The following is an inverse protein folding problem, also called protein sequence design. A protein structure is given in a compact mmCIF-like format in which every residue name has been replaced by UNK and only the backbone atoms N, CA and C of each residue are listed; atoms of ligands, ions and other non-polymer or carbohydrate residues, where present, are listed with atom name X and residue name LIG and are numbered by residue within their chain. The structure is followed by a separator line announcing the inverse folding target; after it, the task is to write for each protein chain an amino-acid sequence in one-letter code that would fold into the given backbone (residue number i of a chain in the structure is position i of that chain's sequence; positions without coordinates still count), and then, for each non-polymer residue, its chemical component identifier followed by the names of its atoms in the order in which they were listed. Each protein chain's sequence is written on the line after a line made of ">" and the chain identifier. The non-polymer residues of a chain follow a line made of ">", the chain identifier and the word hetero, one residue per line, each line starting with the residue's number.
data_IF_778354540999
#
_entry.id   IF_778354540999
#
_cell.length_a   1.000
_cell.length_b   1.000
_cell.length_c   1.000
_cell.angle_alpha   90.00
_cell.angle_beta   90.00
_cell.angle_gamma   90.00
#
_symmetry.space_group_name_H-M   'P 1'
#
loop_
_entity.id
_entity.type
_entity.pdbx_description
1 polymer ?
2 polymer ?
3 non-polymer ?
4 non-polymer ?
5 non-polymer ?
6 non-polymer ?
7 non-polymer ?
8 non-polymer ?
9 non-polymer ?
10 non-polymer ?
11 water ?
#
# COMPACT_ATOMS: atom_id res chain seq x y z
N UNK A 10 11.41 -15.35 -3.08
CA UNK A 10 10.10 -14.74 -3.37
C UNK A 10 9.20 -14.64 -2.10
N UNK A 11 9.22 -15.70 -1.26
CA UNK A 11 8.46 -15.81 -0.01
C UNK A 11 9.03 -14.85 1.05
N UNK A 12 8.43 -13.63 1.20
CA UNK A 12 8.88 -12.60 2.15
C UNK A 12 7.82 -12.12 3.18
N UNK A 13 8.04 -12.43 4.48
CA UNK A 13 7.20 -11.95 5.58
C UNK A 13 7.93 -10.83 6.27
N UNK A 14 7.21 -9.78 6.65
CA UNK A 14 7.78 -8.65 7.37
C UNK A 14 6.75 -7.76 8.03
N UNK A 15 7.19 -7.09 9.09
CA UNK A 15 6.44 -6.13 9.87
C UNK A 15 6.89 -4.72 9.42
N UNK A 16 6.01 -3.75 9.55
CA UNK A 16 6.31 -2.36 9.29
C UNK A 16 5.87 -1.51 10.50
N UNK A 17 6.66 -0.50 10.81
CA UNK A 17 6.38 0.41 11.91
C UNK A 17 6.56 1.83 11.46
N UNK A 18 5.64 2.66 11.94
CA UNK A 18 5.62 4.08 11.72
C UNK A 18 5.63 4.75 13.07
N UNK A 19 6.66 5.58 13.32
CA UNK A 19 6.78 6.33 14.55
C UNK A 19 6.74 7.78 14.15
N UNK A 20 5.58 8.42 14.39
CA UNK A 20 5.33 9.83 14.09
C UNK A 20 5.58 10.65 15.37
N UNK A 21 6.55 11.57 15.32
CA UNK A 21 6.93 12.42 16.47
C UNK A 21 6.56 13.86 16.20
N UNK A 22 5.42 14.30 16.73
CA UNK A 22 4.92 15.62 16.42
C UNK A 22 5.55 16.71 17.24
N UNK A 23 5.45 16.64 18.59
CA UNK A 23 5.97 17.65 19.50
C UNK A 23 6.52 17.02 20.78
N UNK A 24 7.02 17.84 21.73
CA UNK A 24 7.58 17.44 23.04
C UNK A 24 6.78 16.33 23.73
N UNK A 25 5.44 16.35 23.56
CA UNK A 25 4.49 15.41 24.15
C UNK A 25 3.84 14.44 23.15
N UNK A 26 3.32 14.94 22.03
CA UNK A 26 2.63 14.10 21.04
C UNK A 26 3.59 13.31 20.16
N UNK A 27 3.47 11.97 20.22
CA UNK A 27 4.23 11.01 19.43
C UNK A 27 3.49 9.68 19.45
N UNK A 28 3.18 9.11 18.28
CA UNK A 28 2.48 7.83 18.21
C UNK A 28 3.20 6.79 17.34
N UNK A 29 2.80 5.53 17.49
CA UNK A 29 3.37 4.40 16.75
C UNK A 29 2.31 3.50 16.14
N UNK A 30 2.59 2.93 14.94
CA UNK A 30 1.66 2.05 14.23
C UNK A 30 2.37 0.99 13.38
N UNK A 31 1.87 -0.24 13.49
CA UNK A 31 2.40 -1.40 12.77
C UNK A 31 1.43 -2.22 11.96
N UNK A 32 1.97 -3.10 11.12
CA UNK A 32 1.20 -3.99 10.23
C UNK A 32 2.06 -5.29 9.99
N UNK A 33 1.42 -6.40 9.63
CA UNK A 33 2.08 -7.67 9.36
C UNK A 33 1.86 -8.04 7.92
N UNK A 34 2.92 -8.07 7.12
CA UNK A 34 2.78 -8.28 5.68
C UNK A 34 3.46 -9.50 5.13
N UNK A 35 2.82 -10.09 4.13
CA UNK A 35 3.27 -11.23 3.37
C UNK A 35 3.25 -10.70 1.93
N UNK A 36 4.34 -9.97 1.57
CA UNK A 36 4.55 -9.22 0.33
C UNK A 36 3.48 -8.10 0.27
N UNK A 37 2.63 -8.07 -0.77
CA UNK A 37 1.56 -7.07 -0.89
C UNK A 37 0.37 -7.42 0.04
N UNK A 38 0.25 -8.72 0.44
CA UNK A 38 -0.86 -9.20 1.24
C UNK A 38 -0.70 -8.89 2.72
N UNK A 39 -1.62 -8.08 3.27
CA UNK A 39 -1.59 -7.77 4.69
C UNK A 39 -2.20 -8.93 5.45
N UNK A 40 -1.48 -9.45 6.44
CA UNK A 40 -1.87 -10.60 7.25
C UNK A 40 -2.18 -10.25 8.68
N UNK A 41 -1.64 -9.12 9.18
CA UNK A 41 -1.80 -8.65 10.56
C UNK A 41 -1.90 -7.15 10.67
N UNK A 42 -2.40 -6.70 11.81
CA UNK A 42 -2.54 -5.29 12.11
C UNK A 42 -2.19 -5.03 13.56
N UNK A 43 -2.00 -3.76 13.93
CA UNK A 43 -1.64 -3.47 15.30
C UNK A 43 -2.49 -2.42 15.96
N UNK A 44 -3.16 -2.77 17.07
CA UNK A 44 -3.98 -1.83 17.85
C UNK A 44 -3.02 -0.93 18.60
N UNK A 45 -2.62 0.16 17.92
CA UNK A 45 -1.68 1.20 18.34
C UNK A 45 -1.86 1.60 19.80
N UNK A 46 -3.11 1.94 20.20
CA UNK A 46 -3.49 2.36 21.55
C UNK A 46 -3.36 1.22 22.57
N UNK A 47 -4.22 0.16 22.46
CA UNK A 47 -4.31 -1.02 23.35
C UNK A 47 -3.05 -1.89 23.45
N UNK A 48 -2.30 -1.98 22.34
CA UNK A 48 -1.15 -2.86 22.25
C UNK A 48 -1.67 -4.29 22.13
N UNK A 49 -2.38 -4.58 21.01
CA UNK A 49 -3.01 -5.88 20.72
C UNK A 49 -2.84 -6.25 19.24
N UNK A 50 -2.35 -7.47 18.93
CA UNK A 50 -2.17 -7.91 17.52
C UNK A 50 -3.54 -8.16 16.94
N UNK A 51 -3.72 -7.76 15.68
CA UNK A 51 -4.95 -7.95 14.92
C UNK A 51 -4.68 -9.01 13.86
N UNK A 52 -5.39 -10.14 13.98
CA UNK A 52 -5.26 -11.22 13.03
C UNK A 52 -6.32 -11.00 12.00
N UNK A 53 -5.90 -10.52 10.83
CA UNK A 53 -6.80 -10.19 9.74
C UNK A 53 -7.51 -11.39 9.16
N UNK A 54 -6.79 -12.49 8.93
CA UNK A 54 -7.36 -13.72 8.36
C UNK A 54 -7.45 -14.87 9.37
N UNK A 55 -8.27 -15.90 9.00
CA UNK A 55 -8.45 -17.14 9.75
C UNK A 55 -7.08 -17.75 10.07
N UNK A 56 -6.20 -17.86 9.04
CA UNK A 56 -4.85 -18.43 9.02
C UNK A 56 -3.69 -17.54 9.50
N UNK A 57 -3.99 -16.30 9.93
CA UNK A 57 -2.99 -15.35 10.44
C UNK A 57 -2.16 -15.90 11.65
N UNK A 58 -2.72 -16.90 12.37
CA UNK A 58 -2.04 -17.56 13.48
C UNK A 58 -0.86 -18.40 12.91
N UNK A 59 -1.05 -18.95 11.70
CA UNK A 59 -0.04 -19.76 11.01
C UNK A 59 0.00 -21.18 11.52
N UNK A 60 0.93 -21.45 12.44
CA UNK A 60 1.03 -22.73 13.11
C UNK A 60 1.35 -22.48 14.58
N UNK A 61 1.81 -21.25 14.88
CA UNK A 61 2.20 -20.78 16.21
C UNK A 61 1.13 -20.89 17.27
N UNK A 62 1.55 -21.41 18.43
CA UNK A 62 0.75 -21.57 19.64
C UNK A 62 0.36 -20.19 20.14
N UNK A 63 -0.81 -20.06 20.76
CA UNK A 63 -1.24 -18.77 21.28
C UNK A 63 -0.37 -18.32 22.45
N UNK A 64 0.22 -19.28 23.19
CA UNK A 64 1.15 -18.99 24.28
C UNK A 64 2.37 -18.30 23.64
N UNK A 65 2.73 -18.72 22.41
CA UNK A 65 3.85 -18.14 21.68
C UNK A 65 3.43 -16.75 21.31
N UNK A 66 2.48 -16.62 20.36
CA UNK A 66 1.95 -15.36 19.84
C UNK A 66 1.68 -14.31 20.91
N UNK A 67 1.23 -14.74 22.11
CA UNK A 67 0.97 -13.80 23.20
C UNK A 67 2.27 -13.17 23.68
N UNK A 68 3.30 -14.02 23.94
CA UNK A 68 4.64 -13.59 24.32
C UNK A 68 5.21 -12.66 23.21
N UNK A 69 4.98 -13.00 21.93
CA UNK A 69 5.40 -12.17 20.81
C UNK A 69 4.68 -10.84 20.86
N UNK A 70 3.32 -10.86 20.92
CA UNK A 70 2.46 -9.68 21.02
C UNK A 70 2.96 -8.78 22.13
N UNK A 71 3.33 -9.39 23.28
CA UNK A 71 3.87 -8.73 24.46
C UNK A 71 5.19 -8.00 24.16
N UNK A 72 6.19 -8.74 23.64
CA UNK A 72 7.47 -8.16 23.27
C UNK A 72 7.26 -6.98 22.30
N UNK A 73 6.39 -7.15 21.29
CA UNK A 73 6.07 -6.08 20.35
C UNK A 73 5.53 -4.85 21.06
N UNK A 74 4.56 -5.03 22.01
CA UNK A 74 3.91 -3.97 22.79
C UNK A 74 4.94 -3.15 23.52
N UNK A 75 5.84 -3.82 24.31
CA UNK A 75 6.92 -3.17 25.06
C UNK A 75 7.79 -2.30 24.15
N UNK A 76 8.26 -2.88 23.03
CA UNK A 76 9.08 -2.24 22.01
C UNK A 76 8.37 -1.04 21.32
N UNK A 77 7.12 -1.24 20.88
CA UNK A 77 6.33 -0.19 20.22
C UNK A 77 6.18 1.02 21.16
N UNK A 78 6.08 0.77 22.48
CA UNK A 78 5.97 1.83 23.45
C UNK A 78 7.31 2.40 23.84
N UNK A 79 8.25 1.52 24.17
CA UNK A 79 9.61 1.83 24.57
C UNK A 79 10.40 2.61 23.54
N UNK A 80 10.33 2.19 22.24
CA UNK A 80 11.05 2.90 21.16
C UNK A 80 10.66 4.39 21.17
N UNK A 81 9.34 4.68 21.26
CA UNK A 81 8.78 6.02 21.36
C UNK A 81 9.27 6.72 22.62
N UNK A 82 9.28 5.99 23.75
CA UNK A 82 9.67 6.47 25.08
C UNK A 82 11.12 6.94 25.04
N UNK A 83 12.02 6.06 24.55
CA UNK A 83 13.46 6.29 24.39
C UNK A 83 13.76 7.37 23.36
N UNK A 84 12.96 7.43 22.25
CA UNK A 84 13.12 8.46 21.22
C UNK A 84 12.75 9.84 21.79
N UNK A 85 11.58 9.94 22.45
CA UNK A 85 11.17 11.22 23.01
C UNK A 85 12.08 11.68 24.13
N UNK A 86 12.81 10.74 24.76
CA UNK A 86 13.77 11.05 25.83
C UNK A 86 14.99 11.76 25.28
N UNK A 87 15.45 11.34 24.10
CA UNK A 87 16.60 11.94 23.43
C UNK A 87 16.19 13.26 22.79
N UNK A 88 14.96 13.31 22.21
CA UNK A 88 14.37 14.48 21.56
C UNK A 88 13.97 15.57 22.56
N UNK A 89 13.97 15.24 23.88
CA UNK A 89 13.66 16.16 24.97
C UNK A 89 14.74 17.25 25.10
N UNK A 90 15.93 17.03 24.47
CA UNK A 90 17.08 17.94 24.46
C UNK A 90 16.95 19.00 23.35
N UNK A 91 16.71 18.57 22.07
CA UNK A 91 16.59 19.47 20.92
C UNK A 91 15.16 19.51 20.35
N UNK A 92 14.27 20.28 21.03
CA UNK A 92 12.85 20.46 20.67
C UNK A 92 12.63 21.14 19.27
N UNK A 93 13.75 21.39 18.54
CA UNK A 93 13.81 22.00 17.21
C UNK A 93 13.71 20.93 16.13
N UNK A 94 14.35 19.75 16.36
CA UNK A 94 14.34 18.59 15.44
C UNK A 94 12.92 18.05 15.14
N UNK A 95 11.91 18.52 15.90
CA UNK A 95 10.48 18.22 15.78
C UNK A 95 9.88 18.99 14.60
N UNK A 96 8.96 18.40 13.78
CA UNK A 96 8.47 17.03 13.79
C UNK A 96 9.36 16.15 12.91
N UNK A 97 9.23 14.82 13.05
CA UNK A 97 10.01 13.84 12.30
C UNK A 97 9.36 12.47 12.33
N UNK A 98 9.71 11.62 11.36
CA UNK A 98 9.14 10.31 11.28
C UNK A 98 10.17 9.23 11.09
N UNK A 99 10.07 8.20 11.92
CA UNK A 99 10.91 7.03 11.88
C UNK A 99 10.08 5.94 11.20
N UNK A 100 10.72 5.14 10.33
CA UNK A 100 10.09 4.04 9.61
C UNK A 100 10.86 2.75 9.81
N UNK A 101 10.16 1.63 10.04
CA UNK A 101 10.85 0.36 10.23
C UNK A 101 10.27 -0.65 9.29
N UNK A 102 11.14 -1.41 8.63
CA UNK A 102 10.76 -2.53 7.76
C UNK A 102 11.70 -3.65 8.18
N UNK A 103 11.16 -4.78 8.66
CA UNK A 103 12.00 -5.89 9.11
C UNK A 103 11.30 -7.22 9.04
N UNK A 104 11.97 -8.20 8.46
CA UNK A 104 11.44 -9.54 8.33
C UNK A 104 12.45 -10.48 7.73
N UNK A 105 12.02 -11.27 6.73
CA UNK A 105 12.85 -12.27 6.07
C UNK A 105 12.26 -12.71 4.77
N UNK A 106 13.11 -13.14 3.81
CA UNK A 106 12.72 -13.76 2.53
C UNK A 106 13.39 -15.14 2.51
N UNK A 107 12.62 -16.24 2.55
CA UNK A 107 13.16 -17.61 2.58
C UNK A 107 13.35 -18.20 1.18
N UNK A 112 19.30 -21.07 1.43
CA UNK A 112 19.28 -20.66 2.83
C UNK A 112 18.40 -19.38 3.06
N UNK A 113 17.78 -19.17 4.26
CA UNK A 113 16.91 -17.97 4.44
C UNK A 113 17.64 -16.68 4.86
N UNK A 114 17.18 -15.52 4.35
CA UNK A 114 17.77 -14.22 4.67
C UNK A 114 16.83 -13.30 5.48
N UNK A 115 17.32 -12.79 6.61
CA UNK A 115 16.59 -11.86 7.50
C UNK A 115 17.00 -10.42 7.27
N UNK A 116 16.22 -9.42 7.78
CA UNK A 116 16.54 -7.98 7.56
C UNK A 116 15.90 -7.01 8.52
N UNK A 117 16.46 -5.81 8.64
CA UNK A 117 15.93 -4.77 9.50
C UNK A 117 16.41 -3.41 8.99
N UNK A 118 15.59 -2.80 8.11
CA UNK A 118 15.82 -1.48 7.51
C UNK A 118 15.06 -0.40 8.31
N UNK A 119 15.73 0.73 8.54
CA UNK A 119 15.22 1.89 9.29
C UNK A 119 15.40 3.11 8.42
N UNK A 120 14.40 3.98 8.46
CA UNK A 120 14.42 5.24 7.73
C UNK A 120 14.05 6.38 8.65
N UNK A 121 14.55 7.57 8.33
CA UNK A 121 14.28 8.81 9.03
C UNK A 121 13.82 9.83 7.99
N UNK A 122 12.65 10.41 8.21
CA UNK A 122 12.08 11.40 7.30
C UNK A 122 12.01 10.85 5.87
N UNK A 123 11.81 9.53 5.79
CA UNK A 123 11.67 8.77 4.56
C UNK A 123 12.93 8.67 3.73
N UNK A 124 14.04 8.38 4.41
CA UNK A 124 15.37 8.23 3.86
C UNK A 124 16.09 7.29 4.77
N UNK A 125 16.66 6.20 4.21
CA UNK A 125 17.37 5.19 4.99
C UNK A 125 18.29 5.82 6.02
N UNK A 126 18.15 5.35 7.26
CA UNK A 126 18.95 5.81 8.37
C UNK A 126 19.96 4.74 8.67
N UNK A 127 19.52 3.51 8.96
CA UNK A 127 20.41 2.37 9.28
C UNK A 127 19.83 1.00 8.88
N UNK A 128 20.65 -0.03 9.09
CA UNK A 128 20.35 -1.40 8.78
C UNK A 128 20.89 -2.37 9.83
N UNK A 129 20.45 -3.65 9.76
CA UNK A 129 20.98 -4.66 10.65
C UNK A 129 21.70 -5.68 9.81
N UNK A 130 23.02 -5.64 9.87
CA UNK A 130 23.86 -6.52 9.08
C UNK A 130 24.59 -7.42 10.03
N UNK A 131 24.37 -8.75 9.89
CA UNK A 131 24.83 -9.81 10.79
C UNK A 131 24.28 -9.40 12.18
N UNK A 132 25.17 -8.95 13.09
CA UNK A 132 24.77 -8.49 14.41
C UNK A 132 25.12 -7.00 14.62
N UNK A 133 25.66 -6.35 13.59
CA UNK A 133 26.06 -4.96 13.62
C UNK A 133 25.00 -4.05 13.06
N UNK A 134 24.71 -2.95 13.77
CA UNK A 134 23.80 -1.91 13.34
C UNK A 134 24.69 -1.00 12.52
N UNK A 135 24.40 -0.90 11.21
CA UNK A 135 25.22 -0.17 10.24
C UNK A 135 24.51 1.04 9.67
N UNK A 136 25.16 2.21 9.83
CA UNK A 136 24.57 3.45 9.29
C UNK A 136 24.44 3.44 7.75
N UNK A 137 23.33 3.97 7.22
CA UNK A 137 23.18 4.13 5.76
C UNK A 137 24.23 5.16 5.32
N UNK A 138 25.02 4.87 4.24
CA UNK A 138 26.10 5.80 3.86
C UNK A 138 25.56 7.16 3.40
N UNK A 139 25.60 8.13 4.31
CA UNK A 139 25.07 9.48 4.06
C UNK A 139 25.02 10.31 5.33
N UNK A 140 23.81 10.43 5.98
CA UNK A 140 23.72 11.16 7.26
C UNK A 140 24.45 10.36 8.33
N UNK A 141 25.68 10.78 8.62
CA UNK A 141 26.51 10.11 9.59
C UNK A 141 26.14 10.44 11.02
N UNK A 142 26.15 11.74 11.40
CA UNK A 142 25.98 12.21 12.77
C UNK A 142 24.78 11.63 13.49
N UNK A 143 23.57 11.65 12.88
CA UNK A 143 22.43 11.02 13.55
C UNK A 143 22.55 9.49 13.55
N UNK A 144 22.75 8.84 12.36
CA UNK A 144 22.89 7.39 12.33
C UNK A 144 23.99 6.84 13.26
N UNK A 145 25.27 7.29 13.11
CA UNK A 145 26.44 6.90 13.91
C UNK A 145 26.17 6.94 15.43
N UNK A 146 25.37 7.96 15.86
CA UNK A 146 24.91 8.20 17.23
C UNK A 146 23.94 7.08 17.60
N UNK A 147 22.82 6.90 16.85
CA UNK A 147 21.82 5.83 17.06
C UNK A 147 22.55 4.46 17.10
N UNK A 148 23.20 4.06 15.97
CA UNK A 148 23.98 2.84 15.78
C UNK A 148 24.87 2.51 16.95
N UNK A 149 25.58 3.52 17.47
CA UNK A 149 26.45 3.32 18.62
C UNK A 149 25.65 2.73 19.77
N UNK A 150 24.60 3.45 20.22
CA UNK A 150 23.75 3.07 21.34
C UNK A 150 23.15 1.72 21.15
N UNK A 151 22.80 1.39 19.90
CA UNK A 151 22.24 0.08 19.57
C UNK A 151 23.34 -0.98 19.70
N UNK A 152 24.53 -0.74 19.13
CA UNK A 152 25.65 -1.68 19.14
C UNK A 152 26.32 -1.88 20.49
N UNK A 153 26.31 -0.86 21.38
CA UNK A 153 27.04 -0.91 22.65
C UNK A 153 26.30 -0.43 23.87
N UNK A 154 25.01 -0.10 23.79
CA UNK A 154 24.42 0.43 25.00
C UNK A 154 23.11 -0.23 25.37
N UNK A 155 22.22 -0.55 24.43
CA UNK A 155 20.99 -1.24 24.85
C UNK A 155 21.32 -2.71 24.72
N UNK A 156 21.56 -3.37 25.88
CA UNK A 156 22.13 -4.71 25.95
C UNK A 156 21.29 -5.87 25.40
N UNK A 157 20.04 -6.03 25.79
CA UNK A 157 19.23 -7.13 25.27
C UNK A 157 18.97 -7.14 23.77
N UNK A 158 18.38 -6.05 23.31
CA UNK A 158 17.92 -5.70 21.96
C UNK A 158 18.57 -6.44 20.75
N UNK A 159 19.89 -6.25 20.49
CA UNK A 159 20.57 -6.83 19.31
C UNK A 159 20.35 -8.32 19.14
N UNK A 160 20.52 -9.10 20.22
CA UNK A 160 20.34 -10.55 20.19
C UNK A 160 18.88 -10.90 19.88
N UNK A 161 17.94 -10.12 20.47
CA UNK A 161 16.51 -10.30 20.28
C UNK A 161 16.13 -10.05 18.84
N UNK A 162 16.58 -8.92 18.26
CA UNK A 162 16.32 -8.53 16.87
C UNK A 162 16.89 -9.61 15.90
N UNK A 163 18.11 -10.07 16.22
CA UNK A 163 18.79 -11.13 15.49
C UNK A 163 17.92 -12.38 15.50
N UNK A 164 17.47 -12.79 16.68
CA UNK A 164 16.61 -13.94 16.84
C UNK A 164 15.29 -13.80 16.11
N UNK A 165 14.64 -12.66 16.23
CA UNK A 165 13.34 -12.49 15.58
C UNK A 165 13.42 -12.63 14.09
N UNK A 166 14.40 -11.98 13.45
CA UNK A 166 14.49 -12.00 11.98
C UNK A 166 15.07 -13.33 11.44
N UNK A 167 15.90 -14.03 12.21
CA UNK A 167 16.53 -15.25 11.71
C UNK A 167 15.93 -16.56 12.23
N UNK A 168 15.41 -16.61 13.47
CA UNK A 168 14.80 -17.83 14.04
C UNK A 168 13.28 -17.80 13.97
N UNK A 169 12.65 -16.74 14.48
CA UNK A 169 11.20 -16.66 14.56
C UNK A 169 10.56 -16.47 13.16
N UNK A 170 10.85 -15.35 12.43
CA UNK A 170 10.34 -15.01 11.08
C UNK A 170 10.33 -16.23 10.12
N UNK A 171 11.46 -16.94 9.89
CA UNK A 171 11.40 -18.11 8.98
C UNK A 171 10.48 -19.22 9.46
N UNK A 172 10.49 -19.49 10.79
CA UNK A 172 9.62 -20.48 11.43
C UNK A 172 8.16 -20.09 11.21
N UNK A 173 7.84 -18.80 11.44
CA UNK A 173 6.51 -18.25 11.28
C UNK A 173 5.99 -18.26 9.84
N UNK A 174 6.76 -17.63 8.90
CA UNK A 174 6.48 -17.47 7.46
C UNK A 174 6.21 -18.80 6.77
N UNK A 175 6.92 -19.85 7.22
CA UNK A 175 6.73 -21.19 6.68
C UNK A 175 5.37 -21.69 7.09
N UNK A 176 5.05 -21.48 8.37
CA UNK A 176 3.76 -21.84 8.96
C UNK A 176 2.61 -21.13 8.30
N UNK A 177 2.75 -19.80 8.12
CA UNK A 177 1.76 -18.91 7.51
C UNK A 177 1.40 -19.27 6.09
N UNK A 178 2.40 -19.72 5.30
CA UNK A 178 2.20 -20.16 3.93
C UNK A 178 1.41 -21.48 3.85
N UNK A 179 1.75 -22.45 4.74
CA UNK A 179 1.02 -23.71 4.80
C UNK A 179 -0.38 -23.44 5.41
N UNK A 180 -0.51 -22.36 6.21
CA UNK A 180 -1.76 -21.92 6.83
C UNK A 180 -2.74 -21.32 5.82
N UNK A 181 -2.26 -20.34 5.02
CA UNK A 181 -3.04 -19.66 4.01
C UNK A 181 -3.05 -20.32 2.64
N UNK A 182 -2.57 -21.59 2.55
CA UNK A 182 -2.46 -22.43 1.34
C UNK A 182 -3.49 -22.11 0.24
N UNK A 183 -4.79 -22.18 0.57
CA UNK A 183 -5.89 -21.91 -0.37
C UNK A 183 -6.00 -20.40 -0.72
N UNK A 184 -5.98 -19.50 0.29
CA UNK A 184 -6.13 -18.05 0.11
C UNK A 184 -4.97 -17.40 -0.63
N UNK A 185 -3.74 -17.76 -0.29
CA UNK A 185 -2.51 -17.20 -0.87
C UNK A 185 -2.31 -17.71 -2.31
N UNK A 186 -2.82 -18.88 -2.65
CA UNK A 186 -2.67 -19.39 -4.00
C UNK A 186 -3.98 -19.37 -4.84
N UNK A 187 -5.03 -18.66 -4.34
CA UNK A 187 -6.34 -18.55 -5.01
C UNK A 187 -6.25 -17.80 -6.34
N UNK A 188 -7.15 -18.11 -7.28
CA UNK A 188 -7.17 -17.45 -8.58
C UNK A 188 -8.54 -16.77 -8.81
N UNK A 189 -8.53 -15.44 -8.90
CA UNK A 189 -9.73 -14.63 -9.08
C UNK A 189 -9.75 -14.02 -10.49
N UNK A 190 -10.70 -14.50 -11.31
CA UNK A 190 -10.88 -14.08 -12.70
C UNK A 190 -11.31 -12.59 -12.82
N UNK A 191 -10.70 -11.82 -13.75
CA UNK A 191 -11.03 -10.38 -13.85
C UNK A 191 -12.37 -10.06 -14.48
N UNK A 192 -12.94 -8.93 -14.06
CA UNK A 192 -14.18 -8.36 -14.59
C UNK A 192 -13.71 -7.20 -15.54
N UNK A 193 -13.76 -7.44 -16.86
CA UNK A 193 -13.24 -6.48 -17.83
C UNK A 193 -14.30 -5.78 -18.74
N UNK A 194 -14.21 -4.44 -18.89
CA UNK A 194 -15.12 -3.66 -19.73
C UNK A 194 -14.46 -2.51 -20.46
N UNK A 195 -15.17 -1.94 -21.44
CA UNK A 195 -14.66 -0.78 -22.17
C UNK A 195 -15.38 0.51 -21.72
N UNK A 196 -14.86 1.68 -22.13
CA UNK A 196 -15.38 2.98 -21.71
C UNK A 196 -14.96 4.10 -22.69
N UNK A 197 -15.86 5.08 -22.90
CA UNK A 197 -15.62 6.27 -23.71
C UNK A 197 -15.44 7.48 -22.79
N UNK A 198 -14.64 8.46 -23.20
CA UNK A 198 -14.36 9.67 -22.42
C UNK A 198 -13.86 10.78 -23.32
N UNK A 199 -14.45 11.98 -23.27
CA UNK A 199 -13.96 13.06 -24.12
C UNK A 199 -12.51 13.46 -23.81
N UNK A 200 -11.64 13.39 -24.85
CA UNK A 200 -10.24 13.78 -24.79
C UNK A 200 -10.20 15.29 -24.98
N UNK A 201 -9.04 15.90 -24.73
CA UNK A 201 -8.88 17.33 -24.87
C UNK A 201 -8.99 17.84 -26.31
N UNK A 202 -8.76 16.95 -27.28
CA UNK A 202 -8.77 17.27 -28.70
C UNK A 202 -10.12 17.30 -29.39
N UNK A 203 -10.21 18.13 -30.45
CA UNK A 203 -11.40 18.25 -31.31
C UNK A 203 -11.43 16.95 -32.11
N UNK A 204 -12.56 16.25 -32.04
CA UNK A 204 -12.72 14.95 -32.69
C UNK A 204 -11.73 13.93 -32.17
N UNK A 205 -11.54 13.86 -30.82
CA UNK A 205 -10.65 12.93 -30.13
C UNK A 205 -11.36 12.43 -28.86
N UNK A 206 -11.50 11.09 -28.71
CA UNK A 206 -12.15 10.40 -27.57
C UNK A 206 -11.14 9.43 -26.96
N UNK A 207 -11.22 9.21 -25.66
CA UNK A 207 -10.35 8.25 -24.96
C UNK A 207 -11.07 6.91 -24.83
N UNK A 208 -10.31 5.82 -24.91
CA UNK A 208 -10.87 4.48 -24.83
C UNK A 208 -10.32 3.75 -23.63
N UNK A 209 -11.09 3.78 -22.55
CA UNK A 209 -10.64 3.14 -21.32
C UNK A 209 -11.06 1.67 -21.33
N UNK A 210 -10.06 0.79 -21.16
CA UNK A 210 -10.26 -0.65 -21.05
C UNK A 210 -10.00 -1.00 -19.58
N UNK A 211 -10.99 -1.54 -18.90
CA UNK A 211 -10.85 -1.90 -17.49
C UNK A 211 -10.75 -3.39 -17.31
N UNK A 212 -10.09 -3.82 -16.23
CA UNK A 212 -9.93 -5.20 -15.75
C UNK A 212 -9.88 -5.04 -14.24
N UNK A 213 -10.99 -5.33 -13.59
CA UNK A 213 -11.10 -5.13 -12.15
C UNK A 213 -11.28 -6.46 -11.41
N UNK A 214 -11.13 -6.40 -10.08
CA UNK A 214 -11.36 -7.51 -9.15
C UNK A 214 -10.63 -8.81 -9.45
N UNK A 215 -9.35 -8.75 -9.84
CA UNK A 215 -8.52 -9.92 -10.16
C UNK A 215 -7.39 -10.16 -9.12
N UNK A 216 -6.96 -11.43 -8.96
CA UNK A 216 -5.89 -11.85 -8.04
C UNK A 216 -5.33 -13.20 -8.51
N UNK A 217 -4.03 -13.49 -8.48
CA UNK A 217 -2.89 -12.65 -8.08
C UNK A 217 -2.63 -11.48 -9.03
N UNK A 218 -1.97 -10.42 -8.50
CA UNK A 218 -1.62 -9.14 -9.14
C UNK A 218 -1.09 -9.24 -10.61
N UNK A 219 -0.17 -10.18 -11.01
CA UNK A 219 0.30 -10.17 -12.41
C UNK A 219 -0.80 -10.29 -13.49
N UNK A 220 -0.99 -9.20 -14.26
CA UNK A 220 -2.01 -9.04 -15.29
C UNK A 220 -1.43 -8.42 -16.59
N UNK A 221 -2.18 -8.48 -17.75
CA UNK A 221 -1.74 -7.91 -19.04
C UNK A 221 -2.88 -7.40 -19.88
N UNK A 222 -3.28 -6.15 -19.61
CA UNK A 222 -4.33 -5.41 -20.34
C UNK A 222 -3.64 -4.70 -21.53
N UNK A 223 -3.96 -5.12 -22.77
CA UNK A 223 -3.36 -4.57 -24.00
C UNK A 223 -4.42 -4.11 -25.00
N UNK A 224 -4.18 -2.96 -25.68
CA UNK A 224 -5.05 -2.40 -26.76
C UNK A 224 -4.45 -2.76 -28.10
N UNK A 225 -5.29 -3.30 -28.99
CA UNK A 225 -4.90 -3.73 -30.34
C UNK A 225 -5.59 -2.90 -31.41
N UNK A 226 -4.82 -2.34 -32.38
CA UNK A 226 -5.43 -1.62 -33.50
C UNK A 226 -5.53 -2.68 -34.56
N UNK A 227 -6.71 -3.35 -34.59
CA UNK A 227 -6.99 -4.50 -35.44
C UNK A 227 -5.98 -5.64 -35.11
N UNK A 228 -4.98 -5.86 -36.01
CA UNK A 228 -3.96 -6.91 -35.89
C UNK A 228 -2.88 -6.67 -34.81
N UNK A 229 -2.12 -5.56 -34.89
CA UNK A 229 -1.02 -5.27 -33.95
C UNK A 229 -1.45 -4.70 -32.58
N UNK A 230 -0.64 -5.03 -31.54
CA UNK A 230 -0.76 -4.58 -30.15
C UNK A 230 -0.17 -3.19 -30.13
N UNK A 231 -0.91 -2.21 -29.60
CA UNK A 231 -0.46 -0.82 -29.59
C UNK A 231 0.18 -0.33 -28.28
N UNK A 232 1.54 -0.17 -28.30
CA UNK A 232 2.27 0.48 -27.21
C UNK A 232 1.97 1.96 -27.50
N UNK A 233 1.91 2.79 -26.48
CA UNK A 233 1.50 4.18 -26.68
C UNK A 233 0.11 4.45 -26.16
N UNK A 234 -0.36 3.61 -25.25
CA UNK A 234 -1.63 3.70 -24.54
C UNK A 234 -1.24 4.20 -23.12
N UNK A 235 -2.21 4.67 -22.30
CA UNK A 235 -1.91 5.11 -20.92
C UNK A 235 -2.27 4.04 -19.92
N UNK A 236 -1.27 3.20 -19.64
CA UNK A 236 -1.29 2.09 -18.71
C UNK A 236 -1.33 2.70 -17.32
N UNK A 237 -2.25 2.24 -16.47
CA UNK A 237 -2.36 2.73 -15.11
C UNK A 237 -1.52 1.90 -14.15
N UNK A 238 -1.58 2.22 -12.85
CA UNK A 238 -0.88 1.43 -11.83
C UNK A 238 -1.83 0.29 -11.46
N UNK A 239 -1.33 -0.93 -11.24
CA UNK A 239 -2.23 -2.02 -10.81
C UNK A 239 -2.59 -1.65 -9.35
N UNK A 240 -3.83 -1.16 -9.18
CA UNK A 240 -4.33 -0.61 -7.92
C UNK A 240 -5.10 -1.59 -7.02
N UNK A 241 -5.13 -1.33 -5.69
CA UNK A 241 -5.81 -2.25 -4.79
C UNK A 241 -7.29 -2.00 -4.60
N UNK A 242 -8.03 -3.08 -4.24
CA UNK A 242 -9.45 -3.06 -3.87
C UNK A 242 -9.51 -3.53 -2.43
N UNK A 243 -10.52 -3.09 -1.68
CA UNK A 243 -10.68 -3.42 -0.26
C UNK A 243 -10.70 -4.91 -0.02
N UNK A 244 -11.26 -5.69 -0.97
CA UNK A 244 -11.38 -7.14 -0.86
C UNK A 244 -10.06 -7.89 -0.89
N UNK A 245 -9.10 -7.34 -1.60
CA UNK A 245 -7.77 -7.92 -1.77
C UNK A 245 -7.38 -7.96 -3.23
N UNK A 246 -8.36 -7.87 -4.12
CA UNK A 246 -8.12 -7.91 -5.54
C UNK A 246 -7.56 -6.60 -6.07
N UNK A 247 -7.14 -6.67 -7.33
CA UNK A 247 -6.45 -5.64 -8.06
C UNK A 247 -7.26 -5.05 -9.19
N UNK A 248 -6.84 -3.88 -9.65
CA UNK A 248 -7.54 -3.16 -10.70
C UNK A 248 -6.54 -2.48 -11.62
N UNK A 249 -6.81 -2.55 -12.95
CA UNK A 249 -5.98 -1.89 -13.97
C UNK A 249 -6.86 -1.29 -15.04
N UNK A 250 -6.43 -0.12 -15.60
CA UNK A 250 -7.09 0.53 -16.74
C UNK A 250 -6.09 1.10 -17.74
N UNK A 251 -6.27 0.78 -19.02
CA UNK A 251 -5.42 1.23 -20.12
C UNK A 251 -6.25 2.13 -21.07
N UNK A 252 -5.81 3.39 -21.21
CA UNK A 252 -6.47 4.42 -22.03
C UNK A 252 -5.85 4.50 -23.43
N UNK A 253 -6.67 4.55 -24.46
CA UNK A 253 -6.20 4.67 -25.83
C UNK A 253 -6.94 5.85 -26.47
N UNK A 254 -6.21 6.86 -26.87
CA UNK A 254 -6.87 7.98 -27.51
C UNK A 254 -7.10 7.65 -28.99
N UNK A 255 -8.32 7.93 -29.50
CA UNK A 255 -8.70 7.68 -30.90
C UNK A 255 -9.35 8.90 -31.52
N UNK A 256 -9.11 9.11 -32.81
CA UNK A 256 -9.74 10.21 -33.51
C UNK A 256 -11.17 9.79 -33.84
N UNK A 257 -12.06 10.78 -34.08
CA UNK A 257 -13.46 10.61 -34.43
C UNK A 257 -13.69 9.31 -35.25
N UNK A 258 -14.08 8.23 -34.53
CA UNK A 258 -14.33 6.86 -35.01
C UNK A 258 -13.09 6.19 -35.72
N UNK A 259 -12.14 5.64 -34.93
CA UNK A 259 -10.95 4.97 -35.47
C UNK A 259 -11.05 3.45 -35.40
N UNK A 262 -11.89 0.02 -36.15
CA UNK A 262 -11.99 -1.35 -35.69
C UNK A 262 -10.81 -1.81 -34.87
N UNK A 263 -10.88 -1.58 -33.52
CA UNK A 263 -9.85 -1.89 -32.52
C UNK A 263 -10.45 -2.72 -31.34
N UNK A 264 -9.60 -3.45 -30.57
CA UNK A 264 -9.97 -4.30 -29.43
C UNK A 264 -8.98 -4.26 -28.23
N UNK A 265 -9.37 -4.83 -27.04
CA UNK A 265 -8.57 -4.91 -25.82
C UNK A 265 -8.41 -6.35 -25.31
N UNK A 266 -7.19 -6.91 -25.40
CA UNK A 266 -6.86 -8.26 -24.89
C UNK A 266 -6.43 -8.16 -23.42
N UNK A 267 -7.03 -8.97 -22.55
CA UNK A 267 -6.75 -8.98 -21.11
C UNK A 267 -6.21 -10.38 -20.75
N UNK A 268 -4.92 -10.49 -20.32
CA UNK A 268 -4.26 -11.77 -19.99
C UNK A 268 -4.01 -11.95 -18.51
N UNK A 269 -4.70 -12.90 -17.88
CA UNK A 269 -4.54 -13.17 -16.46
C UNK A 269 -4.35 -14.65 -16.15
N UNK A 270 -3.41 -14.90 -15.24
CA UNK A 270 -3.00 -16.19 -14.71
C UNK A 270 -4.22 -17.12 -14.57
N UNK A 271 -5.35 -16.57 -14.06
CA UNK A 271 -6.59 -17.27 -13.78
C UNK A 271 -7.25 -17.86 -15.00
N UNK A 272 -7.41 -17.03 -16.08
CA UNK A 272 -8.02 -17.41 -17.37
C UNK A 272 -7.18 -18.60 -17.93
N UNK A 273 -7.84 -19.76 -18.06
CA UNK A 273 -7.20 -21.01 -18.46
C UNK A 273 -6.57 -21.07 -19.84
N UNK A 274 -5.39 -20.45 -19.98
CA UNK A 274 -4.65 -20.39 -21.24
C UNK A 274 -5.28 -19.43 -22.24
N UNK A 275 -6.55 -19.05 -21.99
CA UNK A 275 -7.32 -18.11 -22.78
C UNK A 275 -7.06 -16.65 -22.27
N UNK A 276 -7.39 -15.66 -23.10
CA UNK A 276 -7.27 -14.25 -22.76
C UNK A 276 -8.60 -13.58 -23.15
N UNK A 277 -9.13 -12.65 -22.31
CA UNK A 277 -10.38 -11.93 -22.61
C UNK A 277 -10.18 -10.94 -23.77
N UNK A 278 -11.10 -10.90 -24.74
CA UNK A 278 -10.97 -9.89 -25.78
C UNK A 278 -12.21 -9.02 -25.77
N UNK A 279 -11.99 -7.71 -25.78
CA UNK A 279 -13.05 -6.74 -25.67
C UNK A 279 -13.03 -5.84 -26.88
N UNK A 280 -14.10 -5.95 -27.72
CA UNK A 280 -14.20 -5.18 -28.96
C UNK A 280 -14.97 -3.88 -28.81
N UNK A 281 -14.32 -2.77 -29.25
CA UNK A 281 -14.95 -1.44 -29.24
C UNK A 281 -15.48 -1.15 -30.62
N UNK A 282 -16.81 -1.03 -30.71
CA UNK A 282 -17.51 -0.75 -31.95
C UNK A 282 -17.28 -1.80 -33.01
N UNK A 283 -17.45 -1.38 -34.26
CA UNK A 283 -17.36 -2.23 -35.45
C UNK A 283 -15.94 -2.43 -36.02
N UNK A 284 -15.73 -3.63 -36.64
CA UNK A 284 -14.55 -4.10 -37.39
C UNK A 284 -14.96 -4.18 -38.90
N UNK A 285 -14.00 -4.01 -39.85
CA UNK A 285 -14.34 -4.02 -41.28
C UNK A 285 -13.36 -4.87 -42.18
N UNK A 286 -13.29 -6.22 -42.02
CA UNK A 286 -12.41 -7.02 -42.89
C UNK A 286 -12.94 -7.21 -44.31
N UNK B 2 16.87 17.45 7.84
CA UNK B 2 17.45 16.51 6.86
C UNK B 2 16.53 15.23 6.57
N UNK B 3 15.58 15.42 5.63
CA UNK B 3 14.61 14.43 5.16
C UNK B 3 14.02 14.67 3.77
N UNK B 4 12.74 14.17 3.53
CA UNK B 4 11.95 14.20 2.26
C UNK B 4 10.49 14.67 2.44
N UNK B 5 9.97 15.39 1.41
CA UNK B 5 8.58 15.84 1.33
C UNK B 5 8.10 15.54 -0.10
N UNK B 6 7.09 14.65 -0.20
CA UNK B 6 6.44 14.19 -1.46
C UNK B 6 5.00 14.57 -1.48
N UNK B 7 4.47 14.94 -2.64
CA UNK B 7 3.05 15.28 -2.71
C UNK B 7 2.28 14.01 -2.98
N UNK B 8 1.10 13.89 -2.33
CA UNK B 8 0.24 12.73 -2.60
C UNK B 8 -0.22 12.57 -4.05
N UNK B 9 -0.37 11.30 -4.47
CA UNK B 9 -0.86 10.91 -5.80
C UNK B 9 -2.23 10.25 -5.60
N UNK B 10 -3.29 11.03 -5.89
CA UNK B 10 -4.67 10.60 -5.72
C UNK B 10 -5.10 9.89 -6.96
N UNK B 11 -5.81 8.75 -6.82
CA UNK B 11 -6.34 7.93 -7.92
C UNK B 11 -7.71 7.41 -7.52
N UNK B 12 -8.73 7.71 -8.34
CA UNK B 12 -10.12 7.37 -8.04
C UNK B 12 -10.69 6.39 -9.06
N UNK B 13 -11.36 5.34 -8.58
CA UNK B 13 -11.96 4.27 -9.36
C UNK B 13 -13.09 3.59 -8.59
N UNK B 14 -13.86 2.73 -9.28
CA UNK B 14 -15.01 1.98 -8.79
C UNK B 14 -14.61 0.49 -8.71
N UNK B 15 -15.20 -0.28 -7.76
CA UNK B 15 -14.89 -1.72 -7.54
C UNK B 15 -15.39 -2.57 -8.75
N UNK B 16 -16.52 -2.15 -9.37
CA UNK B 16 -17.24 -2.74 -10.51
C UNK B 16 -17.70 -1.60 -11.49
N UNK B 17 -18.20 -1.85 -12.74
CA UNK B 17 -18.62 -0.72 -13.60
C UNK B 17 -20.01 -0.12 -13.35
N UNK B 19 -23.25 0.43 -13.60
CA UNK B 19 -24.71 0.60 -13.67
C UNK B 19 -25.22 1.52 -12.56
N UNK B 20 -26.20 2.38 -12.90
CA UNK B 20 -26.84 3.33 -11.98
C UNK B 20 -27.88 2.55 -11.18
N UNK B 21 -27.95 2.80 -9.87
CA UNK B 21 -28.88 2.08 -8.99
C UNK B 21 -28.34 0.76 -8.50
N UNK B 22 -27.39 0.16 -9.23
CA UNK B 22 -26.74 -1.08 -8.84
C UNK B 22 -25.54 -0.71 -7.92
N UNK B 23 -25.59 -1.15 -6.65
CA UNK B 23 -24.57 -0.83 -5.63
C UNK B 23 -23.15 -1.26 -5.99
N UNK B 24 -22.21 -0.35 -5.73
CA UNK B 24 -20.78 -0.47 -6.04
C UNK B 24 -19.92 -0.04 -4.84
N UNK B 25 -18.62 0.28 -5.11
CA UNK B 25 -17.63 0.76 -4.14
C UNK B 25 -16.72 1.77 -4.76
N UNK B 26 -16.66 2.96 -4.16
CA UNK B 26 -15.79 4.00 -4.65
C UNK B 26 -14.46 3.91 -3.91
N UNK B 27 -13.37 3.77 -4.70
CA UNK B 27 -12.01 3.66 -4.21
C UNK B 27 -11.17 4.90 -4.50
N UNK B 28 -10.61 5.48 -3.44
CA UNK B 28 -9.67 6.58 -3.57
C UNK B 28 -8.32 6.11 -3.01
N UNK B 29 -7.34 5.93 -3.91
CA UNK B 29 -6.00 5.46 -3.60
C UNK B 29 -4.99 6.58 -3.56
N UNK B 30 -4.51 6.91 -2.36
CA UNK B 30 -3.53 7.97 -2.21
C UNK B 30 -2.11 7.38 -2.04
N UNK B 31 -1.21 7.66 -3.01
CA UNK B 31 0.15 7.14 -3.04
C UNK B 31 1.23 8.13 -2.64
N UNK B 32 2.47 7.62 -2.61
CA UNK B 32 3.76 8.27 -2.35
C UNK B 32 3.84 9.65 -1.75
N UNK B 33 3.54 9.77 -0.47
CA UNK B 33 3.56 11.06 0.17
C UNK B 33 4.46 11.11 1.42
N UNK B 34 5.00 12.29 1.68
CA UNK B 34 5.84 12.48 2.83
C UNK B 34 5.54 13.78 3.50
N UNK B 35 5.19 13.79 4.82
CA UNK B 35 5.07 12.67 5.77
C UNK B 35 3.71 11.99 5.70
N UNK B 36 3.40 11.15 6.70
CA UNK B 36 2.16 10.40 6.77
C UNK B 36 0.96 11.26 7.06
N UNK B 37 1.14 12.36 7.88
CA UNK B 37 0.01 13.26 8.21
C UNK B 37 -0.69 13.67 6.90
N UNK B 38 -1.88 13.07 6.69
CA UNK B 38 -2.71 13.30 5.53
C UNK B 38 -4.17 13.37 5.97
N UNK B 39 -5.00 14.10 5.21
CA UNK B 39 -6.44 14.25 5.41
C UNK B 39 -7.11 13.87 4.10
N UNK B 40 -7.71 12.66 4.03
CA UNK B 40 -8.40 12.17 2.81
C UNK B 40 -9.91 12.15 3.05
N UNK B 41 -10.66 12.81 2.18
CA UNK B 41 -12.11 12.92 2.25
C UNK B 41 -12.75 12.36 1.02
N UNK B 42 -13.97 11.83 1.17
CA UNK B 42 -14.68 11.37 -0.02
C UNK B 42 -15.92 12.27 -0.29
N UNK B 43 -16.20 12.60 -1.55
CA UNK B 43 -17.28 13.55 -1.81
C UNK B 43 -18.41 13.05 -2.69
N UNK B 44 -19.66 13.37 -2.27
CA UNK B 44 -20.95 13.13 -2.94
C UNK B 44 -21.49 14.51 -3.17
N UNK B 45 -21.40 14.96 -4.41
CA UNK B 45 -21.83 16.28 -4.87
C UNK B 45 -21.13 17.42 -4.08
N UNK B 46 -19.92 17.13 -3.61
CA UNK B 46 -19.08 18.07 -2.88
C UNK B 46 -19.22 18.04 -1.37
N UNK B 47 -20.14 17.20 -0.87
CA UNK B 47 -20.37 17.04 0.57
C UNK B 47 -19.47 15.91 1.14
N UNK B 48 -18.76 16.15 2.28
CA UNK B 48 -17.90 15.11 2.86
C UNK B 48 -18.73 13.89 3.30
N UNK B 49 -18.53 12.76 2.60
CA UNK B 49 -19.17 11.47 2.85
C UNK B 49 -18.68 10.94 4.21
N UNK B 50 -19.63 10.65 5.12
CA UNK B 50 -19.36 10.09 6.45
C UNK B 50 -19.31 8.56 6.28
N UNK B 51 -19.00 7.80 7.37
CA UNK B 51 -18.92 6.34 7.35
C UNK B 51 -18.25 5.81 6.05
N UNK B 52 -16.93 6.03 6.00
CA UNK B 52 -16.09 5.63 4.89
C UNK B 52 -14.82 4.98 5.48
N UNK B 53 -14.69 3.66 5.26
CA UNK B 53 -13.56 2.85 5.74
C UNK B 53 -12.30 3.05 4.86
N UNK B 54 -11.11 2.84 5.47
CA UNK B 54 -9.82 3.01 4.81
C UNK B 54 -8.79 1.95 5.23
N UNK B 55 -7.63 1.91 4.52
CA UNK B 55 -6.47 1.02 4.78
C UNK B 55 -5.78 1.37 6.07
N UNK B 56 -4.88 0.48 6.55
CA UNK B 56 -3.98 0.72 7.68
C UNK B 56 -2.80 1.34 6.93
N UNK B 57 -2.19 2.40 7.46
CA UNK B 57 -1.12 3.07 6.74
C UNK B 57 0.04 2.13 6.42
N UNK B 58 0.47 2.16 5.17
CA UNK B 58 1.61 1.38 4.70
C UNK B 58 2.47 2.24 3.76
N UNK B 59 3.72 1.85 3.54
CA UNK B 59 4.63 2.59 2.71
C UNK B 59 5.32 1.69 1.75
N UNK B 60 5.56 2.19 0.55
CA UNK B 60 6.17 1.51 -0.59
C UNK B 60 7.68 1.28 -0.36
N UNK B 61 8.38 0.49 -1.25
CA UNK B 61 9.82 0.16 -1.05
C UNK B 61 10.64 1.39 -0.67
N UNK B 62 10.41 2.50 -1.38
CA UNK B 62 11.02 3.82 -1.25
C UNK B 62 10.54 4.65 -0.04
N UNK B 63 9.79 4.04 0.89
CA UNK B 63 9.31 4.67 2.12
C UNK B 63 8.19 5.70 1.91
N UNK B 64 7.70 5.88 0.70
CA UNK B 64 6.62 6.83 0.52
C UNK B 64 5.34 6.15 1.01
N UNK B 65 4.44 6.85 1.71
CA UNK B 65 3.25 6.19 2.27
C UNK B 65 2.13 5.95 1.22
N UNK B 66 1.05 5.23 1.64
CA UNK B 66 -0.17 4.91 0.86
C UNK B 66 -1.34 4.40 1.68
N UNK B 67 -2.55 4.73 1.20
CA UNK B 67 -3.83 4.36 1.78
C UNK B 67 -4.86 4.23 0.66
N UNK B 68 -5.79 3.29 0.85
CA UNK B 68 -6.93 3.01 -0.01
C UNK B 68 -8.15 3.35 0.83
N UNK B 69 -8.97 4.25 0.29
CA UNK B 69 -10.19 4.75 0.90
C UNK B 69 -11.38 4.16 0.16
N UNK B 70 -12.42 3.75 0.88
CA UNK B 70 -13.58 3.13 0.24
C UNK B 70 -14.91 3.27 1.02
N UNK B 71 -16.02 3.42 0.27
CA UNK B 71 -17.37 3.49 0.82
C UNK B 71 -18.29 2.75 -0.15
N UNK B 72 -19.24 1.94 0.41
CA UNK B 72 -20.24 1.23 -0.39
C UNK B 72 -21.14 2.32 -0.93
N UNK B 73 -21.14 2.52 -2.26
CA UNK B 73 -21.96 3.58 -2.85
C UNK B 73 -22.92 3.11 -3.95
N UNK B 74 -23.99 3.88 -4.15
CA UNK B 74 -24.98 3.57 -5.16
C UNK B 74 -25.05 4.79 -6.11
N UNK B 75 -24.47 4.66 -7.33
CA UNK B 75 -24.45 5.82 -8.23
C UNK B 75 -25.75 6.04 -9.01
N UNK B 76 -25.98 7.29 -9.43
CA UNK B 76 -27.13 7.74 -10.22
C UNK B 76 -26.63 8.77 -11.21
N UNK B 77 -27.46 9.10 -12.21
CA UNK B 77 -27.15 10.05 -13.28
C UNK B 77 -26.71 11.43 -12.77
N UNK B 78 -27.52 12.04 -11.87
CA UNK B 78 -27.34 13.38 -11.30
C UNK B 78 -26.23 13.50 -10.23
N UNK B 79 -25.62 12.38 -9.81
CA UNK B 79 -24.58 12.33 -8.77
C UNK B 79 -23.15 12.47 -9.26
N UNK B 80 -22.37 13.30 -8.55
CA UNK B 80 -20.95 13.62 -8.79
C UNK B 80 -20.08 13.13 -7.62
N UNK B 81 -19.13 12.20 -7.90
CA UNK B 81 -18.25 11.65 -6.88
C UNK B 81 -16.80 12.01 -7.13
N UNK B 82 -16.12 12.50 -6.07
CA UNK B 82 -14.71 12.93 -6.10
C UNK B 82 -14.01 12.68 -4.79
N UNK B 83 -12.67 12.80 -4.79
CA UNK B 83 -11.85 12.55 -3.62
C UNK B 83 -10.98 13.75 -3.27
N UNK B 84 -11.19 14.35 -2.09
CA UNK B 84 -10.46 15.53 -1.62
C UNK B 84 -9.38 15.17 -0.64
N UNK B 85 -8.14 15.48 -1.02
CA UNK B 85 -6.95 15.22 -0.22
C UNK B 85 -6.23 16.52 0.09
N UNK B 86 -5.84 16.70 1.38
CA UNK B 86 -5.03 17.84 1.86
C UNK B 86 -3.86 17.31 2.67
N UNK B 87 -2.70 17.91 2.39
CA UNK B 87 -1.39 17.53 2.90
C UNK B 87 -0.50 18.77 2.97
N UNK B 88 0.53 18.71 3.84
CA UNK B 88 1.51 19.78 4.09
C UNK B 88 2.22 20.24 2.84
N UNK B 89 2.40 19.34 1.86
CA UNK B 89 3.03 19.66 0.58
C UNK B 89 2.05 20.44 -0.30
N UNK B 90 0.73 20.19 -0.10
CA UNK B 90 -0.32 20.87 -0.86
C UNK B 90 -0.64 22.23 -0.28
N UNK B 91 -0.57 23.27 -1.13
CA UNK B 91 -0.87 24.66 -0.79
C UNK B 91 -2.38 24.89 -0.52
N UNK B 92 -3.25 24.03 -1.09
CA UNK B 92 -4.70 24.00 -0.94
C UNK B 92 -5.17 22.60 -1.31
N UNK B 93 -6.28 22.06 -0.70
CA UNK B 93 -6.73 20.69 -1.02
C UNK B 93 -6.78 20.35 -2.51
N UNK B 94 -6.67 19.06 -2.81
CA UNK B 94 -6.68 18.59 -4.18
C UNK B 94 -7.93 17.74 -4.40
N UNK B 95 -8.89 18.25 -5.19
CA UNK B 95 -10.11 17.52 -5.47
C UNK B 95 -9.87 16.68 -6.71
N UNK B 96 -10.10 15.36 -6.64
CA UNK B 96 -9.90 14.49 -7.80
C UNK B 96 -11.20 13.78 -8.13
N UNK B 97 -11.80 14.13 -9.28
CA UNK B 97 -13.09 13.63 -9.74
C UNK B 97 -13.05 12.23 -10.28
N UNK B 98 -14.05 11.41 -9.88
CA UNK B 98 -14.17 10.04 -10.37
C UNK B 98 -14.88 10.14 -11.67
N UNK B 99 -14.20 9.72 -12.73
CA UNK B 99 -14.76 9.79 -14.07
C UNK B 99 -15.62 8.55 -14.37
N UNK B 100 -16.58 8.68 -15.32
CA UNK B 100 -17.48 7.59 -15.72
C UNK B 100 -17.51 7.53 -17.27
N UNK B 101 -18.70 7.56 -17.90
CA UNK B 101 -18.96 7.55 -19.35
C UNK B 101 -18.47 6.30 -20.07
X LIG C 1 1.14 18.61 19.72
X LIG C 1 0.43 19.80 20.37
X LIG C 1 -1.08 19.55 20.44
X LIG C 1 -1.65 19.12 19.10
X LIG C 1 -0.85 17.94 18.54
X LIG C 1 -1.27 17.52 17.15
X LIG C 1 1.97 20.91 21.96
X LIG C 1 2.26 21.15 23.41
X LIG C 1 0.97 20.05 21.69
X LIG C 1 -1.75 20.71 20.90
X LIG C 1 -3.02 18.77 19.26
X LIG C 1 0.55 18.30 18.46
X LIG C 1 -0.85 16.19 16.84
X LIG C 1 2.62 21.46 21.08
X LIG D 1 5.79 -24.12 12.26
X LIG D 1 6.51 -24.67 13.50
X LIG D 1 8.02 -24.73 13.26
X LIG D 1 8.36 -25.46 11.96
X LIG D 1 7.63 -24.80 10.80
X LIG D 1 7.84 -25.49 9.46
X LIG D 1 6.21 -23.85 14.67
X LIG D 1 8.66 -25.35 14.37
X LIG D 1 9.77 -25.45 11.73
X LIG D 1 6.21 -24.78 11.06
X LIG D 1 7.03 -26.65 9.32
X LIG E 1 28.79 -12.18 12.77
X LIG E 1 30.04 -12.80 12.13
X LIG E 1 30.47 -13.91 13.08
X LIG E 1 30.80 -13.35 14.47
X LIG E 1 29.62 -12.53 15.01
X LIG E 1 29.95 -11.73 16.25
X LIG E 1 29.69 -12.61 9.69
X LIG E 1 29.15 -13.29 8.47
X LIG E 1 29.72 -13.34 10.82
X LIG E 1 31.61 -14.62 12.58
X LIG E 1 31.15 -14.40 15.37
X LIG E 1 29.18 -11.58 14.02
X LIG E 1 28.78 -11.18 16.84
X LIG E 1 30.08 -11.44 9.67
X LIG F 1 15.73 10.70 17.19
X LIG F 1 16.38 9.96 16.04
X LIG F 1 15.61 8.77 15.48
X LIG F 1 15.99 7.45 16.18
X LIG F 1 15.58 6.24 15.34
X LIG F 1 15.79 4.93 16.11
X LIG F 1 15.71 3.73 15.15
X LIG F 1 16.45 2.48 15.65
X LIG F 1 15.56 1.24 15.49
X LIG F 1 16.12 0.02 16.21
X LIG F 1 15.61 -0.11 17.64
X LIG F 1 15.39 -1.56 18.03
X LIG G 1 2.65 -11.23 14.14
X LIG G 1 3.54 -12.24 14.82
X LIG G 1 5.01 -11.86 14.62
X LIG G 1 5.85 -13.00 14.03
X LIG G 1 7.36 -12.84 14.21
X LIG G 1 8.06 -12.59 12.87
X LIG G 1 9.40 -11.92 13.09
X LIG G 1 9.41 -10.50 12.56
X LIG G 1 9.56 -9.53 13.73
X LIG G 1 10.49 -8.37 13.37
X LIG G 1 10.22 -7.10 14.18
X LIG G 1 11.17 -6.98 15.37
X LIG G 1 11.09 -5.62 16.09
X LIG G 1 10.56 -5.73 17.52
X LIG G 1 11.48 -6.38 18.57
X LIG G 1 12.41 -5.47 19.35
X LIG G 1 13.12 -4.64 18.78
X LIG G 1 12.51 -5.60 20.82
X LIG G 1 13.77 -5.65 21.50
X LIG G 1 13.78 -4.73 22.74
X LIG G 1 13.34 -5.55 23.96
X LIG G 1 14.02 -6.81 24.02
X LIG G 1 13.69 -7.96 25.12
X LIG G 1 14.18 -7.57 26.47
X LIG G 1 12.19 -8.12 25.11
X LIG G 1 14.38 -9.38 24.77
X LIG G 1 14.32 -10.51 25.66
X LIG G 1 12.98 -11.26 25.55
X LIG G 1 12.92 -12.48 24.70
X LIG G 1 12.85 -13.67 25.55
X LIG G 1 11.70 -12.43 23.89
X LIG G 1 14.02 -12.63 23.74
X LIG G 1 12.90 -3.59 22.55
X LIG G 1 13.37 -2.22 22.86
X LIG G 1 13.02 -1.69 23.92
X LIG G 1 14.19 -1.42 21.85
X LIG G 1 15.10 -0.37 22.51
X LIG G 1 15.95 0.33 21.45
X LIG G 1 16.15 1.81 21.77
X LIG G 1 16.79 2.55 20.60
X LIG G 1 16.68 4.04 20.83
X LIG G 1 17.86 4.82 20.29
X LIG G 1 17.49 6.29 20.20
X LIG G 1 18.64 7.19 20.59
X LIG G 1 18.86 8.29 19.54
X LIG G 1 20.30 8.80 19.57
X LIG G 1 20.47 10.18 18.96
X LIG G 1 21.15 11.14 19.94
X LIG G 1 21.74 12.34 19.22
X LIG G 1 20.76 13.52 19.12
X LIG H 1 23.28 -7.83 22.35
X LIG I 1 -4.30 6.35 -13.55
X LIG I 1 -5.25 5.71 -14.48
X LIG I 1 -3.51 7.40 -14.21
X LIG I 1 -5.05 6.98 -12.44
X LIG I 1 -3.39 5.30 -13.02
X LIG J 1 23.01 15.51 11.45
X LIG J 1 23.05 14.96 10.03
X LIG J 1 24.15 16.34 11.70
X LIG J 1 23.66 13.25 10.02
X LIG K 1 -7.07 20.61 -31.67
X LIG K 1 -6.90 19.20 -31.71
X LIG K 1 -7.40 21.07 -30.22
X LIG K 1 -8.75 20.77 -29.88
X LIG L 1 -6.31 11.25 -18.71
X LIG L 1 -6.08 12.45 -19.50
X LIG L 1 -5.86 12.14 -20.99
X LIG L 1 -4.89 11.04 -21.15
X LIG L 1 -5.30 9.82 -20.43
X LIG L 1 -5.41 10.16 -18.93
X LIG L 1 -4.49 10.87 -22.56
X LIG L 1 -4.53 9.44 -23.08
X LIG L 1 -3.21 9.14 -24.03
X LIG L 1 -3.46 8.11 -25.08
X LIG L 1 -2.69 10.37 -24.68
X LIG L 1 -2.19 8.61 -23.13
#
# INVERSE_FOLDING_TARGET
>A
ETGADASQEHVSFHVIQIFSFVNQSWARGQGSGWLDELQTHGWDSESGTIIFLHNWSKGNFSNEELSDLELLFRFYLFGLTREIQDHASQDYSKYPFEVQVKAGCELHSGKSPEGFFQVAFNGLDLLSFQNTTWVPSPGCGSLAQSVCHLLNHQYEGVTETVYNLIRSTCPRFLLGLLDAGKMYVHRQVRPEAWLSSRPSLGSGQLLLVCHASGFYPKPVWVTWMRNEQEQLGTKHGDILPNADGTWYLQVILEVASEEPAGLSCRVRHSSLGGQDIILYWGSLVPR
>B
ETGIQRTPKIQVYSRHPAENGKSNFLNCYVSGFHPSDIEVDLLKNGERIEKVEHSDLSFSKDWSFYLLYYTEFTPTEKDEYACRVNHVTLSQPKIVKWDRDMGSLVPR
>C hetero
1 NAG C1 C2 C3 C4 C5 C6 C7 C8 N2 O3 O4 O5 O6 O7
>D hetero
1 NAG C1 C2 C3 C4 C5 C6 N2 O3 O4 O5 O6
>E hetero
1 NAG C1 C2 C3 C4 C5 C6 C7 C8 N2 O3 O4 O5 O6 O7
>F hetero
1 D12 C1 C2 C3 C4 C5 C6 C7 C8 C9 C10 C11 C12
>G hetero
1 6PL C26 C25 C24 C23 C22 C21 C20 C19 C18 C17 C16 C15 C14 C13 C12 C11 O11 O3 C3 C2 C1 O3P P O1P O2P O4P C4 C5 N C7 C8 C6 O2 C31 O31 C32 C33 C34 C35 C36 C37 C38 C39 C40 C41 C42 C43 C44 C45 C46
>H hetero
1 NA NA
>I hetero
1 SO4 S O1 O2 O3 O4
>J hetero
1 BME C1 C2 O1 S2
>K hetero
1 EDO C1 O1 C2 O2
>L hetero
1 MES O1 C2 C3 N4 C5 C6 C7 C8 S O1S O2S O3S
#
